data_IF_273194756903
#
_entry.id   IF_273194756903
#
_cell.length_a   1.000
_cell.length_b   1.000
_cell.length_c   1.000
_cell.angle_alpha   90.00
_cell.angle_beta   90.00
_cell.angle_gamma   90.00
#
_symmetry.space_group_name_H-M   'P 1'
#
loop_
_entity.id
_entity.type
_entity.pdbx_description
1 polymer ?
#
# COMPACT_ATOMS: atom_id res chain seq x y z
N UNK A 1 24.08 -6.61 -68.14
CA UNK A 1 24.22 -6.74 -66.28
C UNK A 1 23.33 -8.46 -66.08
N UNK A 2 23.98 -9.20 -65.53
CA UNK A 2 23.63 -10.73 -65.38
C UNK A 2 22.29 -10.49 -64.68
N UNK A 3 21.26 -11.61 -65.03
CA UNK A 3 20.32 -11.77 -63.93
C UNK A 3 20.77 -12.15 -62.74
N UNK A 4 21.53 -12.48 -62.39
CA UNK A 4 22.32 -13.30 -61.17
C UNK A 4 22.62 -11.77 -60.42
N UNK A 5 23.00 -10.63 -60.99
CA UNK A 5 23.39 -9.25 -59.72
C UNK A 5 21.83 -8.58 -59.26
N UNK A 6 20.68 -9.02 -60.52
CA UNK A 6 19.40 -8.07 -60.20
C UNK A 6 18.46 -8.81 -59.26
N UNK A 7 18.35 -10.57 -58.98
CA UNK A 7 18.34 -11.41 -57.88
C UNK A 7 18.92 -10.87 -56.50
N UNK A 8 20.26 -11.49 -56.36
CA UNK A 8 21.01 -10.75 -55.37
C UNK A 8 20.81 -9.34 -55.20
N UNK A 9 20.28 -8.39 -55.05
CA UNK A 9 19.93 -7.15 -55.16
C UNK A 9 18.94 -6.86 -54.41
N UNK A 10 17.47 -7.86 -55.20
CA UNK A 10 16.44 -7.87 -54.56
C UNK A 10 16.06 -8.71 -53.08
N UNK A 11 17.14 -10.12 -53.33
CA UNK A 11 16.78 -10.64 -52.20
C UNK A 11 17.30 -9.82 -50.56
N UNK A 12 18.52 -9.32 -50.83
CA UNK A 12 19.36 -7.95 -50.26
C UNK A 12 18.56 -7.05 -49.96
N UNK A 13 17.72 -6.00 -50.42
CA UNK A 13 16.64 -5.61 -49.89
C UNK A 13 15.26 -5.83 -49.42
N UNK A 14 14.93 -7.32 -49.74
CA UNK A 14 13.57 -7.90 -48.88
C UNK A 14 14.31 -8.15 -47.83
N UNK A 15 14.99 -8.70 -47.28
CA UNK A 15 16.06 -9.00 -46.01
C UNK A 15 16.09 -7.81 -45.16
N UNK A 16 16.24 -6.70 -45.78
CA UNK A 16 16.29 -5.77 -44.60
C UNK A 16 15.10 -5.16 -44.49
N UNK A 17 13.91 -5.61 -44.97
CA UNK A 17 12.39 -5.13 -44.52
C UNK A 17 12.29 -5.70 -43.64
N UNK A 18 12.64 -6.93 -43.37
CA UNK A 18 12.00 -8.14 -42.52
C UNK A 18 12.48 -7.54 -41.40
N UNK A 19 13.86 -7.02 -40.79
CA UNK A 19 14.20 -6.55 -39.28
C UNK A 19 13.24 -5.50 -38.64
N UNK A 20 12.27 -4.38 -39.25
CA UNK A 20 11.88 -3.19 -39.15
C UNK A 20 10.57 -3.90 -38.28
N UNK A 21 9.85 -5.19 -37.84
CA UNK A 21 8.80 -5.67 -37.64
C UNK A 21 8.53 -6.20 -36.23
N UNK A 22 9.09 -5.79 -35.62
CA UNK A 22 9.32 -6.55 -33.87
C UNK A 22 9.22 -4.80 -32.91
N UNK A 23 8.48 -3.90 -33.23
CA UNK A 23 7.87 -3.06 -32.18
C UNK A 23 7.44 -4.13 -31.40
N UNK A 24 7.63 -4.51 -30.49
CA UNK A 24 6.50 -5.14 -29.38
C UNK A 24 5.52 -3.96 -28.82
N UNK A 25 3.91 -3.66 -28.58
CA UNK A 25 3.73 -2.84 -27.67
C UNK A 25 4.08 -2.75 -26.62
N UNK A 26 4.90 -1.85 -26.13
CA UNK A 26 5.83 -1.67 -24.55
C UNK A 26 4.53 -1.99 -23.77
N UNK A 27 3.92 -2.55 -23.50
CA UNK A 27 2.93 -2.58 -22.26
C UNK A 27 3.83 -2.20 -21.36
N UNK A 28 3.20 -0.33 -20.83
CA UNK A 28 3.57 0.47 -19.99
C UNK A 28 4.24 -0.59 -18.14
N UNK A 29 5.47 -0.44 -18.23
CA UNK A 29 5.54 -1.54 -16.74
C UNK A 29 4.91 -1.14 -15.51
N UNK A 30 4.40 -1.55 -15.09
CA UNK A 30 4.02 -1.58 -14.01
C UNK A 30 4.46 -1.52 -13.00
N UNK A 31 4.42 0.07 -12.54
CA UNK A 31 5.50 0.81 -11.07
C UNK A 31 5.35 0.77 -10.03
N UNK A 32 5.83 0.43 -9.06
CA UNK A 32 5.72 0.17 -7.54
C UNK A 32 6.19 1.19 -7.05
N UNK A 33 5.76 1.94 -6.11
CA UNK A 33 6.05 2.66 -5.61
C UNK A 33 5.94 2.59 -3.95
N UNK A 34 7.05 2.62 -3.15
CA UNK A 34 7.37 2.64 -1.56
C UNK A 34 6.59 3.47 -1.14
N UNK A 35 5.59 3.24 -0.18
CA UNK A 35 4.53 4.20 0.01
C UNK A 35 4.84 4.09 1.97
N UNK A 36 5.88 4.10 2.39
CA UNK A 36 6.18 3.86 3.81
C UNK A 36 6.23 5.39 4.42
N UNK A 37 6.90 6.23 3.46
CA UNK A 37 7.38 6.87 4.30
C UNK A 37 6.25 8.22 5.12
N UNK A 38 6.10 9.08 6.01
CA UNK A 38 6.31 10.03 6.01
C UNK A 38 4.31 10.22 6.21
N UNK A 39 3.80 8.78 7.44
CA UNK A 39 3.05 8.63 7.86
C UNK A 39 2.96 9.14 9.24
N UNK A 40 1.63 9.38 9.87
CA UNK A 40 0.86 10.21 11.06
C UNK A 40 0.42 9.15 11.79
N UNK A 41 0.47 8.52 12.71
CA UNK A 41 -0.08 7.98 13.95
C UNK A 41 -0.27 8.57 15.83
N UNK A 42 -1.43 7.82 16.24
CA UNK A 42 -1.74 7.82 17.13
C UNK A 42 -2.47 6.89 17.79
N UNK A 43 -2.27 6.40 18.95
CA UNK A 43 -3.34 5.49 19.53
C UNK A 43 -4.35 6.44 20.24
N UNK A 44 -5.75 6.81 19.31
CA UNK A 44 -6.51 6.55 19.92
C UNK A 44 -7.83 5.49 19.06
N UNK A 45 -9.12 5.97 19.91
CA UNK A 45 -10.30 5.18 19.53
C UNK A 45 -11.20 6.20 18.83
N UNK A 46 -11.02 6.85 17.88
CA UNK A 46 -12.11 8.04 17.27
C UNK A 46 -12.51 7.45 15.64
N UNK A 47 -13.69 7.40 15.76
CA UNK A 47 -13.90 6.55 14.24
C UNK A 47 -13.71 8.05 13.23
N UNK A 48 -13.58 9.15 13.66
CA UNK A 48 -13.50 10.63 12.95
C UNK A 48 -12.56 10.94 12.13
N UNK A 49 -11.13 10.01 12.61
CA UNK A 49 -10.18 9.75 12.15
C UNK A 49 -9.72 9.28 10.66
N UNK A 50 -10.95 8.69 10.14
CA UNK A 50 -11.18 8.31 8.94
C UNK A 50 -11.72 9.61 7.82
N UNK A 51 -11.88 10.54 8.58
CA UNK A 51 -12.49 11.92 7.35
C UNK A 51 -11.39 12.68 6.99
N UNK A 52 -11.04 13.37 5.95
CA UNK A 52 -10.39 14.15 5.51
C UNK A 52 -10.10 15.20 6.30
N UNK A 53 -11.01 15.70 6.80
CA UNK A 53 -10.66 17.02 7.82
C UNK A 53 -10.11 17.03 8.56
N UNK A 54 -10.06 15.74 9.67
CA UNK A 54 -9.62 15.45 10.78
C UNK A 54 -8.22 16.20 10.87
N UNK A 55 -8.31 16.41 12.14
CA UNK A 55 -6.98 17.59 12.76
C UNK A 55 -5.94 16.61 13.38
N UNK A 56 -5.07 15.71 11.92
CA UNK A 56 -3.67 15.03 12.64
C UNK A 56 -2.66 15.55 12.95
N UNK A 57 -2.42 17.20 12.82
CA UNK A 57 -1.67 17.96 12.90
C UNK A 57 -0.40 16.94 14.48
N UNK A 58 -1.59 17.10 15.09
CA UNK A 58 -0.32 16.49 16.77
C UNK A 58 -0.16 15.02 16.86
N UNK A 59 -0.15 14.51 15.40
CA UNK A 59 0.27 12.91 15.64
C UNK A 59 1.55 12.67 15.57
N UNK A 60 2.06 11.57 16.17
CA UNK A 60 3.33 11.40 15.75
C UNK A 60 3.51 11.01 14.10
N UNK A 61 4.64 11.63 13.64
CA UNK A 61 5.06 11.64 12.44
C UNK A 61 6.41 10.30 12.44
N UNK A 62 6.22 9.10 11.66
CA UNK A 62 6.93 7.94 11.45
C UNK A 62 6.43 7.23 9.93
N UNK A 63 7.62 6.29 9.75
CA UNK A 63 7.96 5.51 8.48
C UNK A 63 7.40 4.24 9.00
N UNK A 64 7.27 3.39 8.21
CA UNK A 64 6.24 1.53 8.32
C UNK A 64 7.70 1.20 7.60
N UNK A 65 7.83 -0.04 8.24
CA UNK A 65 7.45 -0.86 9.20
C UNK A 65 7.18 0.00 10.46
N UNK A 66 5.59 0.02 11.17
CA UNK A 66 6.00 0.16 12.68
C UNK A 66 5.18 -0.45 13.27
N UNK A 67 5.72 -0.73 14.73
CA UNK A 67 5.01 -1.93 15.87
C UNK A 67 5.18 -0.97 16.96
N UNK A 68 3.50 0.00 17.22
CA UNK A 68 3.73 0.26 18.45
C UNK A 68 3.25 -0.69 20.31
N UNK A 69 3.28 -2.09 19.95
CA UNK A 69 3.16 -2.71 20.95
C UNK A 69 4.77 -2.89 21.70
N UNK A 70 5.66 -2.86 20.76
CA UNK A 70 7.57 -3.51 21.36
C UNK A 70 7.61 -1.71 21.89
N UNK A 71 7.20 -0.17 21.60
CA UNK A 71 7.86 0.64 22.31
C UNK A 71 7.07 0.47 23.52
N UNK A 72 5.95 -0.04 24.12
CA UNK A 72 4.94 0.49 25.75
C UNK A 72 5.90 -0.84 26.66
N UNK A 73 5.70 -0.36 27.82
CA UNK A 73 5.80 -1.67 28.55
C UNK A 73 4.91 -2.47 28.65
N UNK A 74 5.82 -3.73 28.71
CA UNK A 74 5.60 -5.15 29.56
C UNK A 74 4.52 -5.36 30.20
N UNK A 75 3.57 -5.75 30.87
CA UNK A 75 2.79 -5.91 32.00
C UNK A 75 1.72 -6.95 31.88
N UNK A 76 1.71 -7.72 32.76
CA UNK A 76 0.80 -9.23 33.16
C UNK A 76 -0.66 -8.58 32.72
N UNK A 77 -1.02 -7.81 32.41
CA UNK A 77 -2.39 -6.49 32.87
C UNK A 77 -2.53 -6.24 31.10
N UNK A 78 -1.54 -6.57 30.61
CA UNK A 78 -1.78 -6.26 28.51
C UNK A 78 -2.86 -7.11 28.31
N UNK A 79 -3.37 -6.73 26.97
CA UNK A 79 -4.31 -7.55 26.60
C UNK A 79 -3.55 -8.76 26.05
N UNK A 80 -2.49 -8.89 25.22
CA UNK A 80 -1.96 -9.90 24.67
C UNK A 80 -1.49 -11.11 26.18
N UNK A 81 -1.69 -10.82 27.20
CA UNK A 81 -1.42 -11.58 27.97
C UNK A 81 0.65 -12.03 28.07
N UNK A 82 0.46 -13.13 28.85
CA UNK A 82 2.29 -13.90 29.23
C UNK A 82 2.38 -14.54 27.69
N UNK A 83 1.27 -15.40 27.23
CA UNK A 83 0.86 -15.71 25.82
C UNK A 83 1.42 -15.11 24.64
N UNK A 84 1.14 -13.81 24.49
CA UNK A 84 1.35 -13.14 23.66
C UNK A 84 2.06 -11.93 24.02
N UNK A 85 3.68 -12.08 24.77
CA UNK A 85 4.29 -11.63 25.22
C UNK A 85 4.25 -10.60 26.37
N UNK A 86 2.94 -9.99 26.99
CA UNK A 86 2.88 -8.97 27.75
C UNK A 86 2.34 -7.62 26.84
N UNK A 87 2.60 -7.86 25.94
CA UNK A 87 2.77 -6.46 25.23
C UNK A 87 1.51 -5.66 25.23
N UNK A 88 1.62 -4.53 25.44
CA UNK A 88 0.46 -3.35 24.73
C UNK A 88 -0.08 -3.38 24.00
N UNK A 89 -1.92 -3.50 23.99
CA UNK A 89 -2.78 -3.60 22.51
C UNK A 89 -3.64 -2.31 22.81
N UNK A 90 -4.42 -2.24 21.97
CA UNK A 90 -5.18 -0.93 21.62
C UNK A 90 -5.96 -0.76 20.22
N UNK A 91 -6.24 0.28 20.11
CA UNK A 91 -6.51 0.90 18.59
C UNK A 91 -5.44 2.10 18.14
N UNK A 92 -5.10 2.07 16.98
CA UNK A 92 -4.22 2.58 16.36
C UNK A 92 -4.74 3.08 15.05
N UNK A 93 -4.65 4.06 14.81
CA UNK A 93 -4.96 4.77 13.60
C UNK A 93 -3.63 5.54 12.81
N UNK A 94 -3.25 5.16 11.91
CA UNK A 94 -2.65 5.74 10.86
C UNK A 94 -3.26 6.87 9.30
N UNK A 95 -2.54 7.80 9.19
CA UNK A 95 -2.84 8.61 8.19
C UNK A 95 -1.71 9.25 7.46
N UNK A 96 -2.23 9.40 6.13
CA UNK A 96 -0.91 9.80 4.89
C UNK A 96 -1.83 10.56 4.15
N UNK A 97 -1.41 12.22 3.84
CA UNK A 97 -2.03 12.59 2.73
C UNK A 97 -1.03 12.62 1.41
N UNK A 98 -1.38 12.37 0.22
CA UNK A 98 -0.27 12.42 -1.13
C UNK A 98 -1.68 12.74 -1.93
N UNK A 99 -1.03 13.19 -3.28
CA UNK A 99 -1.50 13.98 -4.36
C UNK A 99 -0.72 13.26 -5.45
N UNK A 100 -2.00 12.27 -6.12
CA UNK A 100 -1.69 12.07 -7.53
C UNK A 100 -1.51 12.71 -8.20
N UNK A 101 -0.69 12.79 -9.41
CA UNK A 101 -0.54 13.81 -10.81
C UNK A 101 -1.54 13.85 -11.06
N UNK A 102 -1.82 14.77 -12.08
CA UNK A 102 -2.83 14.77 -13.05
C UNK A 102 -2.90 14.38 -14.21
N UNK A 103 -0.83 13.87 -14.64
CA UNK A 103 -0.75 13.23 -15.76
C UNK A 103 -1.07 11.44 -15.83
N UNK A 104 -1.39 10.93 -14.27
CA UNK A 104 -1.80 9.49 -13.99
C UNK A 104 -3.10 9.59 -14.06
N UNK A 105 -4.04 10.27 -14.74
CA UNK A 105 -5.43 9.96 -14.86
C UNK A 105 -5.25 9.10 -16.12
N UNK A 106 -6.13 8.15 -15.18
CA UNK A 106 -6.66 6.74 -16.49
C UNK A 106 -5.52 5.53 -15.63
N UNK A 107 -4.88 5.88 -14.76
CA UNK A 107 -3.98 4.68 -14.84
C UNK A 107 -4.43 3.81 -13.51
N UNK A 108 -4.37 3.05 -13.35
CA UNK A 108 -5.08 1.84 -12.12
C UNK A 108 -3.72 2.02 -11.08
N UNK A 109 -4.28 3.01 -9.73
CA UNK A 109 -3.90 2.62 -8.45
C UNK A 109 -4.02 2.08 -8.12
N UNK A 110 -3.28 1.10 -6.99
CA UNK A 110 -3.69 -0.27 -6.22
C UNK A 110 -2.76 0.09 -5.26
N UNK A 111 -3.27 0.65 -3.87
CA UNK A 111 -2.69 0.03 -2.41
C UNK A 111 -2.18 -1.16 -2.12
N UNK A 112 -0.82 -1.93 -1.85
CA UNK A 112 -0.68 -2.86 -1.25
C UNK A 112 0.12 -2.89 0.08
N UNK A 113 -0.97 -4.00 1.13
CA UNK A 113 -0.04 -3.88 2.39
C UNK A 113 0.22 -5.34 2.29
N UNK A 114 1.48 -5.52 2.98
CA UNK A 114 2.49 -6.73 2.68
C UNK A 114 1.44 -7.86 4.57
N UNK A 115 0.95 -6.88 5.38
CA UNK A 115 0.00 -7.45 6.85
C UNK A 115 -0.21 -6.10 7.27
N UNK A 116 -1.19 -5.86 7.85
CA UNK A 116 -1.83 -5.61 9.45
C UNK A 116 -2.29 -6.21 10.49
N UNK A 117 -1.69 -6.20 11.50
CA UNK A 117 -2.14 -6.94 12.75
C UNK A 117 -2.87 -5.57 13.35
N UNK A 118 -3.99 -5.93 13.86
CA UNK A 118 -4.84 -7.02 13.33
C UNK A 118 -6.23 -6.35 12.97
N UNK A 119 -7.36 -6.85 12.85
CA UNK A 119 -8.74 -6.03 12.32
C UNK A 119 -8.69 -4.54 12.03
N UNK A 120 -7.73 -4.73 10.89
CA UNK A 120 -7.48 -3.65 10.22
C UNK A 120 -8.90 -3.43 9.34
N UNK A 121 -9.09 -1.56 9.23
CA UNK A 121 -9.56 -1.36 8.14
C UNK A 121 -9.11 -0.05 7.26
N UNK A 122 -9.30 -0.13 5.92
CA UNK A 122 -8.53 0.98 5.48
C UNK A 122 -10.18 1.98 5.13
N UNK A 123 -9.06 3.25 5.03
CA UNK A 123 -10.06 4.29 4.04
C UNK A 123 -9.33 5.47 3.41
N UNK A 124 -10.28 5.31 1.99
CA UNK A 124 -9.67 6.57 1.09
C UNK A 124 -10.54 7.57 1.12
N UNK A 125 -10.33 8.85 1.89
CA UNK A 125 -10.90 9.99 1.70
C UNK A 125 -12.02 10.05 2.37
N UNK A 126 -12.16 9.20 3.84
CA UNK A 126 -13.24 9.03 4.58
C UNK A 126 -14.24 7.76 3.95
N UNK A 127 -13.88 6.94 2.81
CA UNK A 127 -14.74 6.11 2.19
C UNK A 127 -14.34 4.82 2.57
N UNK A 128 -14.53 3.52 3.09
CA UNK A 128 -14.28 2.74 3.37
C UNK A 128 -13.91 1.43 2.59
N UNK A 129 -12.86 1.57 2.32
CA UNK A 129 -12.47 0.29 1.29
C UNK A 129 -12.68 -1.51 1.99
N UNK A 130 -13.05 -1.77 3.66
CA UNK A 130 -13.21 -2.72 3.98
C UNK A 130 -12.01 -3.53 4.97
N UNK A 131 -12.60 -4.64 5.56
CA UNK A 131 -12.09 -4.94 6.98
C UNK A 131 -11.29 -6.30 7.01
N UNK A 132 -10.16 -6.22 7.40
CA UNK A 132 -9.56 -7.14 7.23
C UNK A 132 -8.68 -7.95 8.74
N UNK A 133 -9.27 -8.89 9.25
CA UNK A 133 -9.70 -9.41 10.36
C UNK A 133 -8.13 -9.67 10.81
N UNK A 134 -7.93 -10.63 9.92
CA UNK A 134 -6.01 -11.40 10.04
C UNK A 134 -4.97 -10.70 9.50
N UNK A 135 -4.17 -10.63 10.38
CA UNK A 135 -3.28 -9.98 10.31
C UNK A 135 -1.59 -10.63 9.32
N UNK A 136 -1.59 -11.70 8.90
CA UNK A 136 -0.68 -12.71 8.72
C UNK A 136 -0.70 -12.52 7.01
N UNK A 137 -1.46 -11.64 6.05
CA UNK A 137 -1.95 -11.90 5.00
C UNK A 137 -1.53 -10.59 4.17
N UNK A 138 -1.15 -11.06 3.06
CA UNK A 138 -0.96 -9.43 2.32
C UNK A 138 -2.40 -9.14 1.67
N UNK A 139 -2.70 -8.21 1.11
CA UNK A 139 -3.74 -7.79 0.28
C UNK A 139 -3.87 -6.13 0.10
N UNK A 140 -4.71 -5.93 -0.90
CA UNK A 140 -4.78 -4.65 -1.40
C UNK A 140 -6.12 -4.01 -2.16
N UNK A 141 -6.22 -2.65 -1.89
CA UNK A 141 -7.56 -2.08 -2.45
C UNK A 141 -6.81 -1.33 -3.77
N UNK A 142 -8.04 -1.30 -4.78
CA UNK A 142 -8.03 -0.34 -6.06
C UNK A 142 -8.63 1.23 -5.11
N UNK A 143 -7.33 2.11 -5.81
CA UNK A 143 -7.74 3.43 -5.00
C UNK A 143 -8.42 4.08 -6.27
N UNK A 144 -8.07 3.89 -7.72
CA UNK A 144 -8.58 4.84 -8.77
C UNK A 144 -9.82 5.35 -8.71
N UNK A 145 -11.16 4.57 -8.56
CA UNK A 145 -12.23 5.19 -8.50
C UNK A 145 -12.80 6.08 -7.39
N UNK A 146 -11.64 6.54 -6.78
CA UNK A 146 -12.11 7.34 -5.16
C UNK A 146 -11.13 8.38 -5.13
N UNK A 147 -9.76 8.18 -6.26
CA UNK A 147 -8.61 9.51 -5.93
C UNK A 147 -9.09 10.69 -6.76
N UNK A 148 -8.99 11.90 -6.21
CA UNK A 148 -9.13 13.10 -6.92
C UNK A 148 -7.85 13.74 -7.30
N UNK A 149 -7.67 13.64 -8.61
CA UNK A 149 -6.59 14.16 -8.97
C UNK A 149 -5.77 15.16 -8.83
N UNK A 150 -4.86 15.55 -9.05
CA UNK A 150 -4.55 16.96 -8.54
C UNK A 150 -4.32 17.57 -7.21
N UNK A 151 -5.46 16.66 -6.86
CA UNK A 151 -5.97 17.61 -5.04
C UNK A 151 -5.46 16.43 -4.10
N UNK A 152 -5.40 17.13 -3.16
CA UNK A 152 -5.41 15.86 -1.62
C UNK A 152 -6.05 14.96 -1.66
N UNK A 153 -5.51 13.92 -1.42
CA UNK A 153 -6.09 12.62 -0.76
C UNK A 153 -5.79 12.30 0.42
N UNK A 154 -5.99 11.46 1.26
CA UNK A 154 -5.69 11.03 2.15
C UNK A 154 -6.36 9.80 2.27
N UNK A 155 -5.35 8.66 3.04
CA UNK A 155 -5.35 7.28 3.46
C UNK A 155 -5.27 7.28 4.68
N UNK A 156 -6.25 6.25 5.52
CA UNK A 156 -6.63 6.64 6.51
C UNK A 156 -6.43 4.91 7.06
N UNK A 157 -6.12 4.38 8.43
CA UNK A 157 -5.62 2.77 8.52
C UNK A 157 -6.17 2.92 9.94
N UNK A 158 -6.97 2.08 10.25
CA UNK A 158 -7.25 1.72 12.01
C UNK A 158 -7.20 0.76 11.62
N UNK A 159 -6.47 0.05 13.23
CA UNK A 159 -5.94 -1.18 13.30
C UNK A 159 -6.16 -1.05 15.30
N UNK A 160 -6.54 -2.68 15.22
CA UNK A 160 -7.46 -2.64 16.62
C UNK A 160 -7.14 -4.01 16.78
N UNK A 161 -5.88 -4.42 18.02
CA UNK A 161 -5.35 -4.77 18.33
C UNK A 161 -5.83 -4.90 20.16
N UNK A 162 -7.00 -4.48 20.72
CA UNK A 162 -7.02 -4.38 21.80
C UNK A 162 -7.77 -4.98 22.07
N UNK A 163 -8.72 -6.55 21.76
CA UNK A 163 -8.72 -7.43 22.17
C UNK A 163 -8.04 -9.05 21.41
N UNK A 164 -6.68 -9.74 22.03
CA UNK A 164 -5.99 -10.57 21.42
C UNK A 164 -6.16 -11.96 22.02
N UNK A 165 -7.18 -12.74 20.51
CA UNK A 165 -7.23 -13.90 21.02
C UNK A 165 -6.17 -14.52 21.52
N UNK A 166 -6.35 -15.81 22.60
CA UNK A 166 -4.96 -16.24 22.98
C UNK A 166 -4.68 -17.28 22.28
N UNK A 167 -3.58 -16.76 21.59
CA UNK A 167 -2.92 -17.02 20.00
C UNK A 167 -1.03 -17.27 21.25
N UNK A 168 -0.46 -18.11 20.75
CA UNK A 168 0.75 -18.69 21.01
C UNK A 168 1.63 -17.54 20.43
N UNK A 169 1.43 -16.79 19.74
CA UNK A 169 2.75 -16.21 18.45
C UNK A 169 2.20 -15.05 18.94
N UNK A 170 3.47 -14.15 18.83
CA UNK A 170 3.22 -12.48 18.89
C UNK A 170 2.91 -12.20 17.79
N UNK A 171 2.13 -10.87 17.69
CA UNK A 171 0.99 -10.49 16.54
C UNK A 171 1.51 -9.08 16.59
N UNK A 172 2.42 -8.37 16.17
CA UNK A 172 2.57 -6.88 15.96
C UNK A 172 3.45 -6.48 14.75
N UNK A 173 3.34 -6.75 13.63
CA UNK A 173 4.19 -6.19 12.63
C UNK A 173 3.55 -5.41 11.65
N UNK A 174 3.98 -4.56 10.85
CA UNK A 174 3.29 -3.91 9.96
C UNK A 174 4.41 -3.81 8.58
N UNK A 175 3.97 -4.73 7.52
CA UNK A 175 4.70 -4.10 6.18
C UNK A 175 4.25 -3.14 4.89
N UNK A 176 4.13 -2.35 4.64
CA UNK A 176 3.44 -1.86 3.48
C UNK A 176 4.69 -2.00 2.54
N UNK A 177 4.60 -2.55 1.19
CA UNK A 177 5.30 -2.27 -0.10
C UNK A 177 4.36 -1.67 -0.64
#
# INVERSE_FOLDING_TARGET
MSHKFIQSIIIGVCCMFLLGACSSPSSEPRERLSFNDGWCFSLIDDSLAAQVDFADSGWRKLNLPHDWAIEGDFSQDNPSGTGGGALPGGIGWYRKTFIPADGDKGKHFRIEFDGVYMNSEVFINGISLGKRPYGYISFSYDLTPYLKWGEKNVIAVRVDNAEQPNSRWYSGMWHLS
#
